data_IF_262169679782
#
_entry.id   IF_262169679782
#
_cell.length_a   1.000
_cell.length_b   1.000
_cell.length_c   1.000
_cell.angle_alpha   90.00
_cell.angle_beta   90.00
_cell.angle_gamma   90.00
#
_symmetry.space_group_name_H-M   'P 1'
#
loop_
_entity.id
_entity.type
_entity.pdbx_description
1 polymer ?
#
# COMPACT_ATOMS: atom_id res chain seq x y z
N UNK A 1 -7.10 19.15 -11.34
CA UNK A 1 -8.54 19.06 -9.89
C UNK A 1 -8.23 17.61 -9.25
N UNK A 2 -8.07 17.09 -8.75
CA UNK A 2 -8.06 15.69 -8.07
C UNK A 2 -9.50 15.31 -8.32
N UNK A 3 -10.00 14.32 -8.94
CA UNK A 3 -11.48 14.07 -8.61
C UNK A 3 -11.20 12.72 -7.65
N UNK A 4 -12.48 12.77 -7.37
CA UNK A 4 -13.24 10.92 -6.65
C UNK A 4 -12.73 9.66 -7.43
N UNK A 5 -13.08 9.38 -8.64
CA UNK A 5 -12.19 8.70 -9.73
C UNK A 5 -10.70 8.46 -9.59
N UNK A 6 -10.05 9.75 -9.54
CA UNK A 6 -8.16 9.40 -9.38
C UNK A 6 -8.04 9.11 -8.02
N UNK A 7 -8.79 8.90 -7.05
CA UNK A 7 -8.41 8.92 -5.87
C UNK A 7 -8.83 7.12 -5.54
N UNK A 8 -10.08 6.99 -5.78
CA UNK A 8 -10.23 6.02 -6.12
C UNK A 8 -9.28 4.74 -6.50
N UNK A 9 -8.99 5.35 -7.80
CA UNK A 9 -7.98 4.52 -8.92
C UNK A 9 -6.49 4.75 -7.78
N UNK A 10 -5.90 5.41 -7.11
CA UNK A 10 -4.42 5.59 -6.52
C UNK A 10 -5.12 4.09 -5.13
N UNK A 11 -6.18 4.76 -4.53
CA UNK A 11 -6.60 3.84 -3.31
C UNK A 11 -6.40 2.08 -4.07
N UNK A 12 -6.84 1.81 -5.51
CA UNK A 12 -6.62 0.29 -6.38
C UNK A 12 -5.01 0.28 -6.50
N UNK A 13 -4.03 1.35 -6.99
CA UNK A 13 -3.06 0.87 -7.09
C UNK A 13 -2.03 0.87 -6.19
N UNK A 14 -2.28 1.87 -4.89
CA UNK A 14 -1.46 0.57 -3.18
C UNK A 14 -1.83 -0.27 -2.69
N UNK A 15 -3.44 -0.72 -2.66
CA UNK A 15 -3.74 -2.30 -2.65
C UNK A 15 -2.67 -3.33 -3.80
N UNK A 16 -2.63 -2.64 -4.78
CA UNK A 16 -2.31 -3.88 -5.42
C UNK A 16 -0.49 -3.73 -5.50
N UNK A 17 -0.06 -2.27 -5.10
CA UNK A 17 1.75 -2.79 -4.90
C UNK A 17 1.82 -3.29 -3.71
N UNK A 18 0.68 -3.01 -2.63
CA UNK A 18 0.77 -3.58 -1.35
C UNK A 18 0.82 -5.45 -1.58
N UNK A 19 0.34 -5.78 -1.88
CA UNK A 19 -0.28 -7.32 -2.37
C UNK A 19 1.25 -7.68 -3.15
N UNK A 20 1.74 -7.28 -3.91
CA UNK A 20 3.15 -7.27 -4.47
C UNK A 20 4.31 -7.38 -3.70
N UNK A 21 4.25 -6.15 -2.89
CA UNK A 21 5.44 -6.09 -1.79
C UNK A 21 5.18 -7.34 -0.82
N UNK A 22 4.31 -7.27 -0.63
CA UNK A 22 4.62 -8.83 0.83
C UNK A 22 4.07 -10.26 -0.03
N UNK A 23 3.93 -10.42 -1.18
CA UNK A 23 4.10 -11.87 -2.19
C UNK A 23 6.45 -11.57 -2.35
N UNK A 24 6.88 -10.15 -2.33
CA UNK A 24 8.23 -10.33 -2.77
C UNK A 24 8.83 -10.84 -1.25
N UNK A 25 8.33 -10.25 -0.01
CA UNK A 25 8.68 -10.31 1.38
C UNK A 25 8.86 -11.48 1.56
N UNK A 26 7.45 -12.60 1.38
CA UNK A 26 7.42 -14.03 1.43
C UNK A 26 8.35 -15.09 1.04
N UNK A 27 8.74 -14.38 0.15
CA UNK A 27 10.06 -15.04 -0.84
C UNK A 27 11.28 -14.84 -0.30
N UNK A 28 11.43 -14.19 0.16
CA UNK A 28 12.66 -14.07 0.99
C UNK A 28 13.00 -14.16 2.51
N UNK A 29 11.54 -14.80 3.38
CA UNK A 29 11.79 -15.07 4.92
C UNK A 29 12.50 -16.26 4.76
N UNK A 30 13.20 -16.60 5.90
CA UNK A 30 14.60 -17.89 6.02
C UNK A 30 15.10 -18.10 5.10
N UNK A 31 15.56 -16.81 4.26
CA UNK A 31 16.69 -16.94 3.13
C UNK A 31 17.67 -16.23 3.47
N UNK A 32 18.67 -15.97 3.33
CA UNK A 32 19.91 -15.25 4.05
C UNK A 32 19.36 -13.24 3.63
N UNK A 33 18.38 -13.38 3.03
CA UNK A 33 18.22 -11.51 2.75
C UNK A 33 16.67 -11.50 3.52
N UNK A 34 16.41 -12.16 4.90
CA UNK A 34 15.25 -11.74 5.67
C UNK A 34 15.34 -10.55 6.14
N UNK A 35 16.49 -9.74 6.34
CA UNK A 35 16.69 -8.24 6.50
C UNK A 35 15.74 -7.66 5.28
N UNK A 36 15.78 -8.07 4.38
CA UNK A 36 14.99 -7.01 3.35
C UNK A 36 13.97 -7.54 3.22
N UNK A 37 13.24 -8.58 3.69
CA UNK A 37 11.74 -9.19 4.01
C UNK A 37 11.13 -8.34 4.98
N UNK A 38 11.72 -7.97 5.99
CA UNK A 38 11.38 -6.90 7.16
C UNK A 38 11.31 -5.87 6.24
N UNK A 39 12.23 -5.08 5.78
CA UNK A 39 12.03 -3.81 5.39
C UNK A 39 10.90 -3.98 4.10
N UNK A 40 10.78 -4.87 3.35
CA UNK A 40 9.21 -4.68 2.83
C UNK A 40 7.73 -4.93 3.34
N UNK A 41 8.38 -5.57 4.55
CA UNK A 41 6.82 -5.32 5.30
C UNK A 41 6.35 -3.85 5.76
N UNK A 42 7.50 -3.34 6.55
CA UNK A 42 7.48 -1.70 6.43
C UNK A 42 6.91 -1.03 5.85
N UNK A 43 7.49 -1.33 4.41
CA UNK A 43 6.75 -0.46 3.65
C UNK A 43 5.32 -0.94 2.77
N UNK A 44 4.85 -1.81 2.99
CA UNK A 44 3.45 -2.61 2.94
C UNK A 44 2.66 -1.98 4.12
N UNK A 45 3.22 -2.42 5.38
CA UNK A 45 2.47 -1.39 6.39
C UNK A 45 2.13 0.14 6.45
N UNK A 46 3.40 0.90 5.92
CA UNK A 46 3.34 2.31 5.23
C UNK A 46 2.38 2.73 4.51
N UNK A 47 2.26 1.73 2.95
CA UNK A 47 0.81 1.87 2.03
C UNK A 47 -0.47 1.55 2.71
N UNK A 48 -0.53 0.54 3.82
CA UNK A 48 -2.23 0.50 4.16
C UNK A 48 -2.43 1.45 5.26
N UNK A 49 -1.45 2.55 5.69
CA UNK A 49 -1.32 3.99 6.47
C UNK A 49 -2.14 4.92 5.31
N UNK A 50 -1.26 4.92 3.87
CA UNK A 50 -1.36 5.52 3.41
C UNK A 50 -2.99 5.33 2.33
N UNK A 51 -3.02 4.35 2.14
CA UNK A 51 -4.31 3.97 1.48
C UNK A 51 -5.33 4.37 2.73
N UNK A 52 -5.75 4.63 3.71
CA UNK A 52 -6.37 4.76 4.69
C UNK A 52 -6.82 6.19 4.64
N UNK A 53 -5.06 7.35 4.52
CA UNK A 53 -5.49 8.36 4.55
C UNK A 53 -6.43 8.97 3.00
N UNK A 54 -5.66 8.13 2.14
CA UNK A 54 -6.39 8.38 0.65
C UNK A 54 -8.59 8.20 1.05
N UNK A 55 -8.51 7.04 1.79
CA UNK A 55 -10.30 6.83 1.74
C UNK A 55 -10.78 7.92 2.88
N UNK A 56 -10.20 8.18 3.86
CA UNK A 56 -10.71 9.31 4.02
C UNK A 56 -11.12 10.72 3.64
N UNK A 57 -9.85 10.85 2.39
CA UNK A 57 -9.89 12.12 2.02
C UNK A 57 -10.95 12.01 0.81
N UNK A 58 -11.19 11.15 0.09
CA UNK A 58 -12.46 10.60 -0.86
C UNK A 58 -13.49 10.58 0.02
N UNK A 59 -13.74 10.54 1.07
CA UNK A 59 -15.06 10.58 1.90
C UNK A 59 -15.52 11.97 1.76
N UNK A 60 -14.77 12.96 2.06
CA UNK A 60 -14.47 13.83 2.44
C UNK A 60 -14.67 14.88 1.33
N UNK A 61 -14.72 14.30 -0.23
CA UNK A 61 -14.81 14.78 -0.95
C UNK A 61 -16.36 14.98 -1.64
N UNK A 62 -16.92 13.95 -1.18
CA UNK A 62 -18.31 13.92 -1.02
C UNK A 62 -19.45 14.34 -0.16
N UNK A 63 -18.42 15.53 0.50
CA UNK A 63 -19.41 16.39 1.44
C UNK A 63 -19.48 17.74 1.42
#
# INVERSE_FOLDING_TARGET
MVSQAELSSLQTAIRELGERITAAADELVGTSDEGVAIDLYEVERSLRIAQRRIAKATQGLDS
#
